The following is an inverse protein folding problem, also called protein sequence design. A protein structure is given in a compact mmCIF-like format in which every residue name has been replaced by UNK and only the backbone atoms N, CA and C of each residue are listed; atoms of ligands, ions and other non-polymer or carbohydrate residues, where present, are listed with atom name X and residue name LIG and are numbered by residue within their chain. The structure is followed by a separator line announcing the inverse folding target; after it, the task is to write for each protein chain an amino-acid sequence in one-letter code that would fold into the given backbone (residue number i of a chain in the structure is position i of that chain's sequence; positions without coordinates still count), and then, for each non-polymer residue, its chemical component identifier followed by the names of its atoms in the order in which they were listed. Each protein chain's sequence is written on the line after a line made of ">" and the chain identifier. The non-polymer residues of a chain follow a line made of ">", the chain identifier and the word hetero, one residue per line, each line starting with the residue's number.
data_IF_792916064788
#
_entry.id   IF_792916064788
#
_cell.length_a   1.000
_cell.length_b   1.000
_cell.length_c   1.000
_cell.angle_alpha   90.00
_cell.angle_beta   90.00
_cell.angle_gamma   90.00
#
_symmetry.space_group_name_H-M   'P 1'
#
loop_
_entity.id
_entity.type
_entity.pdbx_description
1 polymer ?
#
# COMPACT_ATOMS: atom_id res chain seq x y z
N UNK A 1 25.21 21.90 0.49
CA UNK A 1 24.48 22.09 -0.83
C UNK A 1 23.52 20.84 -0.77
N UNK A 2 23.92 20.05 -0.37
CA UNK A 2 23.17 18.40 -0.32
C UNK A 2 22.11 18.31 0.82
N UNK A 3 22.56 18.32 2.17
CA UNK A 3 21.74 18.71 3.05
C UNK A 3 20.45 19.41 3.17
N UNK A 4 20.53 20.49 2.72
CA UNK A 4 19.51 21.71 2.47
C UNK A 4 18.44 20.99 1.45
N UNK A 5 19.23 20.40 0.56
CA UNK A 5 18.09 19.36 -0.66
C UNK A 5 17.38 18.50 -0.26
N UNK A 6 18.10 17.59 0.80
CA UNK A 6 17.96 16.55 1.45
C UNK A 6 16.36 16.53 2.37
N UNK A 7 16.89 17.91 3.03
CA UNK A 7 15.85 18.03 3.89
C UNK A 7 14.23 18.70 3.27
N UNK A 8 14.40 19.45 2.36
CA UNK A 8 13.53 19.81 1.81
C UNK A 8 12.71 18.56 1.07
N UNK A 9 13.24 17.71 0.21
CA UNK A 9 12.32 16.81 -0.76
C UNK A 9 12.02 15.76 0.46
N UNK A 10 12.30 15.66 1.77
CA UNK A 10 11.74 15.24 3.39
C UNK A 10 10.45 15.81 3.14
N UNK A 11 10.63 17.24 3.19
CA UNK A 11 9.45 18.17 3.85
C UNK A 11 8.56 18.07 3.02
N UNK A 12 8.20 17.75 1.34
CA UNK A 12 7.73 17.60 0.49
C UNK A 12 6.97 16.60 0.39
N UNK A 13 7.79 15.41 1.06
CA UNK A 13 7.38 13.88 1.30
C UNK A 13 5.92 14.12 2.56
N UNK A 14 6.30 14.53 3.27
CA UNK A 14 5.46 15.18 4.78
C UNK A 14 4.25 15.48 4.44
N UNK A 15 4.43 16.44 3.75
CA UNK A 15 3.33 16.97 3.00
C UNK A 15 2.33 16.72 2.29
N UNK A 16 2.88 15.86 1.51
CA UNK A 16 1.76 14.72 0.51
C UNK A 16 1.22 14.09 1.77
N UNK A 17 -0.18 14.05 1.65
CA UNK A 17 -0.87 13.43 2.17
C UNK A 17 -0.64 11.49 2.07
N UNK A 18 -0.28 11.24 0.60
CA UNK A 18 0.58 9.44 0.25
C UNK A 18 1.90 9.91 0.79
N UNK A 19 3.02 10.95 1.23
CA UNK A 19 4.08 10.12 1.77
C UNK A 19 3.77 10.45 3.00
N UNK A 20 3.10 11.07 3.84
CA UNK A 20 2.99 10.69 5.48
C UNK A 20 2.48 9.74 5.46
N UNK A 21 1.61 8.80 5.08
CA UNK A 21 1.06 7.23 5.26
C UNK A 21 2.50 6.21 4.75
N UNK A 22 3.15 6.96 4.30
CA UNK A 22 4.33 5.83 3.45
C UNK A 22 5.14 6.03 4.82
N UNK A 23 5.59 7.32 4.94
CA UNK A 23 6.40 7.57 6.46
C UNK A 23 5.97 6.80 7.70
N UNK A 24 4.63 6.99 8.14
CA UNK A 24 4.35 6.19 9.12
C UNK A 24 4.13 4.83 9.07
N UNK A 25 4.07 4.04 8.07
CA UNK A 25 3.96 2.74 7.74
C UNK A 25 5.01 1.96 8.06
N UNK A 26 6.13 2.85 7.25
CA UNK A 26 8.09 2.32 8.14
C UNK A 26 7.93 2.51 9.44
N UNK A 27 7.94 3.81 10.08
CA UNK A 27 7.80 3.99 11.56
C UNK A 27 7.57 2.93 12.00
N UNK A 28 6.00 1.96 11.48
CA UNK A 28 5.10 1.04 12.37
C UNK A 28 5.53 -0.02 12.00
N UNK A 29 6.17 -0.19 11.11
CA UNK A 29 6.96 -1.81 10.94
C UNK A 29 8.58 -1.72 11.44
N UNK A 30 9.15 -0.79 11.29
CA UNK A 30 10.50 -0.84 12.08
C UNK A 30 10.24 -0.71 13.44
N UNK A 31 9.07 -0.25 14.42
CA UNK A 31 8.73 -0.77 15.31
C UNK A 31 8.58 -1.86 15.59
N UNK A 32 7.96 -2.42 15.15
CA UNK A 32 7.24 -4.31 15.20
C UNK A 32 8.15 -5.00 14.81
N UNK A 33 9.35 -4.51 14.11
CA UNK A 33 10.27 -5.43 13.81
C UNK A 33 11.31 -5.65 15.41
N UNK A 34 11.70 -4.16 15.76
CA UNK A 34 12.63 -3.97 16.57
C UNK A 34 11.86 -4.88 18.11
N UNK A 35 10.34 -4.81 18.08
CA UNK A 35 9.51 -5.75 19.19
C UNK A 35 9.93 -7.22 19.29
N UNK A 36 9.46 -7.33 17.91
CA UNK A 36 9.97 -9.11 17.40
C UNK A 36 11.35 -9.50 17.67
N UNK A 37 12.42 -8.78 17.50
CA UNK A 37 13.84 -8.73 17.68
C UNK A 37 14.23 -8.89 19.33
N UNK A 38 13.87 -8.03 20.06
CA UNK A 38 14.12 -7.87 21.11
C UNK A 38 13.19 -9.23 22.16
N UNK A 39 12.09 -9.54 21.19
CA UNK A 39 10.99 -10.25 22.70
C UNK A 39 12.07 -11.06 23.57
N UNK A 40 12.51 -12.22 23.03
CA UNK A 40 13.54 -12.72 24.27
C UNK A 40 14.57 -12.26 24.89
N UNK A 41 15.17 -11.12 24.36
CA UNK A 41 16.49 -10.45 24.96
C UNK A 41 16.16 -9.60 25.73
N UNK A 42 14.99 -8.57 25.49
CA UNK A 42 15.20 -7.05 26.51
C UNK A 42 13.12 -7.32 26.43
N UNK A 43 12.22 -8.04 27.08
CA UNK A 43 10.86 -8.10 27.08
C UNK A 43 10.20 -6.80 27.58
N UNK A 44 11.20 -5.68 28.26
CA UNK A 44 10.41 -4.67 28.60
C UNK A 44 10.75 -3.39 27.24
N UNK A 45 11.50 -3.46 26.24
CA UNK A 45 11.76 -2.72 25.25
C UNK A 45 11.05 -3.19 24.59
N UNK A 46 10.83 -4.70 23.93
CA UNK A 46 9.90 -4.99 22.55
C UNK A 46 8.27 -4.59 22.83
N UNK A 47 8.01 -4.53 24.95
CA UNK A 47 6.72 -3.88 24.79
C UNK A 47 6.56 -2.66 24.74
N UNK A 48 7.44 -1.96 24.73
CA UNK A 48 7.52 -0.27 24.50
C UNK A 48 7.55 -0.15 23.25
N UNK A 49 8.35 -1.08 22.29
CA UNK A 49 7.99 -0.93 20.66
C UNK A 49 6.80 -1.75 20.19
N UNK A 50 6.68 -2.86 20.49
CA UNK A 50 5.07 -3.23 20.32
C UNK A 50 3.72 -2.33 20.46
N UNK A 51 3.53 -1.24 21.54
CA UNK A 51 2.42 -0.38 22.21
C UNK A 51 2.81 0.75 21.20
N UNK A 52 4.22 1.04 20.82
CA UNK A 52 4.45 2.38 20.22
C UNK A 52 4.02 1.89 18.54
N UNK A 53 4.02 0.65 17.99
CA UNK A 53 3.88 0.29 16.30
C UNK A 53 2.21 0.35 16.37
N UNK A 54 1.46 -0.32 17.46
CA UNK A 54 -0.02 -0.42 17.73
C UNK A 54 -0.80 0.99 17.61
N UNK A 55 -0.01 2.13 18.60
CA UNK A 55 -0.39 3.54 18.43
C UNK A 55 -0.61 4.02 16.81
N UNK A 56 0.49 4.03 16.29
CA UNK A 56 1.02 4.24 14.91
C UNK A 56 -0.17 3.45 14.02
N UNK A 57 0.12 2.58 14.08
CA UNK A 57 -1.14 1.58 13.24
C UNK A 57 -2.59 1.84 13.64
N UNK A 58 -2.92 2.44 14.96
CA UNK A 58 -4.11 2.95 15.29
C UNK A 58 -4.03 4.12 14.11
N UNK A 59 -3.59 4.99 14.60
CA UNK A 59 -3.68 6.60 13.98
C UNK A 59 -3.66 6.62 12.91
N UNK A 60 -3.08 5.66 12.13
CA UNK A 60 -3.00 5.25 10.51
C UNK A 60 -4.57 4.53 10.06
N UNK A 61 -5.06 3.93 10.72
CA UNK A 61 -6.55 3.49 10.76
C UNK A 61 -7.68 4.73 10.86
N UNK A 62 -7.42 5.97 11.95
CA UNK A 62 -8.32 6.63 11.97
C UNK A 62 -8.67 7.65 10.86
N UNK A 63 -7.03 7.62 10.25
CA UNK A 63 -6.89 8.48 8.91
C UNK A 63 -7.29 7.83 7.62
N UNK A 64 -7.55 6.55 7.53
CA UNK A 64 -8.44 6.27 6.66
C UNK A 64 -9.74 5.99 6.65
N UNK A 65 -10.68 6.78 7.79
CA UNK A 65 -11.89 6.99 7.60
C UNK A 65 -12.50 7.84 6.39
N UNK A 66 -11.21 9.05 6.21
CA UNK A 66 -11.82 10.03 5.03
C UNK A 66 -11.24 9.21 3.69
N UNK A 67 -10.41 8.15 3.53
CA UNK A 67 -10.10 7.39 2.17
C UNK A 67 -11.37 6.92 1.60
N UNK A 68 -12.08 7.11 1.58
CA UNK A 68 -13.63 6.77 0.91
C UNK A 68 -13.91 7.45 -0.17
N UNK A 69 -13.70 8.53 0.16
CA UNK A 69 -14.04 9.71 -0.50
C UNK A 69 -12.70 9.86 -1.81
N UNK A 70 -11.39 10.13 -1.94
CA UNK A 70 -10.43 9.98 -2.92
C UNK A 70 -10.34 8.48 -3.59
N UNK A 71 -10.89 7.39 -2.59
CA UNK A 71 -11.11 6.28 -3.46
C UNK A 71 -12.29 6.43 -4.74
N UNK A 72 -13.33 6.09 -4.07
CA UNK A 72 -14.28 7.26 -5.24
C UNK A 72 -13.70 7.94 -6.32
N UNK A 73 -13.48 9.16 -5.96
CA UNK A 73 -12.74 10.10 -7.21
C UNK A 73 -12.12 8.66 -7.89
N UNK A 74 -10.86 7.97 -7.25
CA UNK A 74 -10.05 7.27 -8.04
C UNK A 74 -11.04 6.37 -9.26
N UNK A 75 -11.76 5.27 -8.56
CA UNK A 75 -12.45 4.53 -9.61
C UNK A 75 -12.79 5.17 -10.18
N UNK A 76 -13.96 6.67 -10.21
CA UNK A 76 -14.73 7.14 -11.43
C UNK A 76 -13.77 7.69 -12.43
N UNK A 77 -12.48 8.05 -12.26
CA UNK A 77 -11.27 8.15 -13.36
C UNK A 77 -10.33 7.51 -13.78
N UNK A 78 -10.37 6.27 -13.28
CA UNK A 78 -9.98 5.19 -13.59
C UNK A 78 -10.93 4.38 -14.93
N UNK A 79 -12.25 4.97 -14.64
CA UNK A 79 -13.34 4.18 -15.27
C UNK A 79 -13.49 2.64 -15.02
N UNK A 80 -13.21 1.80 -16.94
CA UNK A 80 -13.38 0.86 -17.16
C UNK A 80 -12.14 0.26 -17.16
N UNK A 81 -11.22 0.98 -17.12
CA UNK A 81 -9.50 0.73 -17.62
C UNK A 81 -9.03 0.82 -19.50
N UNK A 82 -9.90 1.89 -19.60
CA UNK A 82 -9.71 2.33 -21.30
C UNK A 82 -8.14 2.59 -21.33
N UNK A 83 -7.19 3.00 -20.58
CA UNK A 83 -6.10 3.38 -19.90
C UNK A 83 -5.43 2.40 -20.34
N UNK A 84 -5.36 1.73 -19.81
CA UNK A 84 -4.46 -0.10 -19.57
C UNK A 84 -4.08 -0.60 -20.85
N UNK A 85 -2.93 -0.63 -21.21
CA UNK A 85 -1.93 -1.46 -21.77
C UNK A 85 -2.90 -3.01 -22.91
N UNK A 86 -3.07 -3.65 -21.62
CA UNK A 86 -4.05 -4.66 -22.16
C UNK A 86 -5.19 -5.13 -21.34
N UNK A 87 -6.44 -6.08 -22.07
CA UNK A 87 -7.34 -6.05 -21.51
C UNK A 87 -7.22 -6.37 -20.00
N UNK A 88 -6.10 -7.58 -19.44
CA UNK A 88 -6.28 -8.36 -18.35
C UNK A 88 -5.77 -7.17 -17.22
N UNK A 89 -4.94 -6.35 -17.97
CA UNK A 89 -4.73 -5.29 -16.74
C UNK A 89 -6.13 -3.95 -16.30
N UNK A 90 -6.58 -4.51 -17.71
CA UNK A 90 -8.33 -3.64 -16.83
C UNK A 90 -9.26 -4.14 -16.63
N UNK A 91 -9.23 -5.61 -16.13
CA UNK A 91 -9.89 -6.47 -15.43
C UNK A 91 -9.39 -6.23 -14.17
N UNK A 92 -7.76 -6.36 -13.78
CA UNK A 92 -7.33 -6.67 -12.81
C UNK A 92 -7.74 -5.26 -12.37
N UNK A 93 -7.37 -3.84 -12.85
CA UNK A 93 -7.66 -2.89 -12.07
C UNK A 93 -8.95 -2.26 -11.83
N UNK A 94 -9.81 -2.84 -12.54
CA UNK A 94 -11.23 -2.82 -12.16
C UNK A 94 -11.88 -3.56 -11.18
N UNK A 95 -11.40 -4.80 -10.92
CA UNK A 95 -11.73 -5.43 -9.84
C UNK A 95 -11.09 -5.55 -8.41
N UNK A 96 -9.85 -4.66 -8.68
CA UNK A 96 -9.26 -4.12 -7.79
C UNK A 96 -10.05 -3.43 -7.15
N UNK A 97 -10.18 -1.96 -8.09
CA UNK A 97 -10.87 -0.80 -7.24
C UNK A 97 -12.34 -0.88 -6.67
N UNK A 98 -13.07 -2.46 -7.29
CA UNK A 98 -14.41 -2.82 -6.40
C UNK A 98 -14.22 -3.37 -5.40
N UNK A 99 -13.15 -4.44 -4.72
CA UNK A 99 -12.67 -4.61 -3.51
C UNK A 99 -12.42 -3.50 -2.51
N UNK A 100 -11.61 -2.41 -3.30
CA UNK A 100 -11.00 -1.64 -2.30
C UNK A 100 -12.47 -0.71 -2.00
N UNK A 101 -13.09 -0.36 -2.86
CA UNK A 101 -14.32 0.54 -2.43
C UNK A 101 -15.33 -0.49 -1.46
N UNK A 102 -15.19 -1.45 -1.56
CA UNK A 102 -16.03 -2.26 -0.83
C UNK A 102 -15.21 -2.45 1.11
N UNK A 103 -13.76 -2.50 0.48
CA UNK A 103 -13.19 -3.20 1.68
C UNK A 103 -12.98 -1.52 2.89
N UNK A 104 -13.15 -0.22 2.28
CA UNK A 104 -13.05 0.75 2.68
C UNK A 104 -14.12 0.96 4.32
N UNK A 105 -15.55 1.00 3.61
CA UNK A 105 -16.71 0.73 4.12
C UNK A 105 -16.64 -0.11 5.69
N UNK A 106 -16.32 -1.53 5.36
CA UNK A 106 -16.06 -3.05 5.78
C UNK A 106 -14.61 -2.34 7.72
N UNK A 107 -13.83 -1.82 6.85
CA UNK A 107 -12.52 -1.38 7.89
C UNK A 107 -13.17 -0.02 8.76
N UNK A 108 -13.89 0.83 8.24
CA UNK A 108 -14.70 1.94 8.89
C UNK A 108 -15.46 1.50 10.19
N UNK A 109 -16.39 0.42 9.59
CA UNK A 109 -17.71 -0.83 10.70
C UNK A 109 -16.46 -1.15 11.75
N UNK A 110 -15.63 -1.86 11.72
CA UNK A 110 -14.39 -2.50 11.83
C UNK A 110 -14.13 -1.23 13.05
N UNK A 111 -13.55 -0.14 12.65
CA UNK A 111 -12.99 1.12 13.58
C UNK A 111 -13.90 1.63 14.34
N UNK A 112 -15.03 1.20 13.97
CA UNK A 112 -16.48 2.22 14.73
C UNK A 112 -16.59 1.12 16.07
N UNK A 113 -16.59 -0.37 15.85
CA UNK A 113 -17.11 -1.42 16.63
C UNK A 113 -15.51 -1.30 17.46
N UNK A 114 -14.17 -1.38 17.32
CA UNK A 114 -12.75 -1.38 18.29
C UNK A 114 -13.21 -0.20 19.28
N UNK A 115 -13.43 0.59 18.60
CA UNK A 115 -13.84 1.86 19.54
C UNK A 115 -14.97 1.73 20.06
N UNK A 116 -15.55 1.40 20.51
CA UNK A 116 -17.00 1.29 21.31
C UNK A 116 -18.41 1.84 20.91
N UNK A 117 -18.02 2.46 19.32
CA UNK A 117 -18.97 3.65 19.19
C UNK A 117 -20.17 2.90 18.54
N UNK A 118 -19.64 1.29 18.33
CA UNK A 118 -21.09 0.61 17.49
C UNK A 118 -20.70 -0.48 18.09
N UNK A 119 -22.16 -1.23 18.97
CA UNK A 119 -22.34 -2.79 19.11
C UNK A 119 -22.49 -3.47 18.01
N UNK A 120 -21.35 -3.78 17.41
CA UNK A 120 -22.06 -5.23 16.15
C UNK A 120 -22.55 -6.15 16.39
N UNK A 121 -22.73 -7.24 16.27
CA UNK A 121 -23.04 -8.37 16.64
C UNK A 121 -22.10 -8.75 15.36
N UNK A 122 -21.23 -9.86 16.25
CA UNK A 122 -20.42 -10.96 15.31
C UNK A 122 -19.00 -9.70 14.80
N UNK A 123 -18.47 -8.98 15.83
CA UNK A 123 -17.06 -8.13 15.55
C UNK A 123 -16.57 -9.14 14.92
N UNK A 124 -16.04 -10.42 15.55
CA UNK A 124 -15.08 -11.42 14.78
C UNK A 124 -15.37 -11.56 13.22
N UNK A 125 -17.07 -11.69 13.04
CA UNK A 125 -16.89 -12.17 11.54
C UNK A 125 -16.69 -10.87 10.30
N UNK A 126 -16.81 -9.57 10.98
CA UNK A 126 -16.24 -8.06 10.10
C UNK A 126 -15.02 -8.28 10.20
N UNK A 127 -13.81 -8.49 11.41
CA UNK A 127 -12.45 -8.47 11.29
C UNK A 127 -12.19 -9.54 10.34
N UNK A 128 -12.37 -10.44 10.33
CA UNK A 128 -12.60 -11.54 9.20
C UNK A 128 -12.43 -11.25 7.70
N UNK A 129 -13.99 -10.60 7.94
CA UNK A 129 -14.25 -10.51 6.65
C UNK A 129 -12.98 -8.76 6.09
N UNK A 130 -12.63 -8.01 6.99
CA UNK A 130 -11.51 -6.84 6.58
C UNK A 130 -10.21 -7.54 6.67
N UNK A 131 -10.28 -8.46 7.09
CA UNK A 131 -8.84 -9.16 6.78
C UNK A 131 -8.78 -9.77 5.31
N UNK A 132 -9.88 -10.31 4.98
CA UNK A 132 -9.69 -10.93 3.60
C UNK A 132 -10.01 -10.36 2.36
N UNK A 133 -10.59 -9.03 2.50
CA UNK A 133 -10.67 -7.97 1.43
C UNK A 133 -9.24 -7.03 1.39
N UNK A 134 -8.52 -7.34 2.55
CA UNK A 134 -7.16 -6.38 2.22
C UNK A 134 -6.32 -7.53 1.82
N UNK A 135 -6.30 -8.83 2.47
CA UNK A 135 -5.55 -9.38 1.61
C UNK A 135 -5.64 -9.65 0.04
N UNK A 136 -7.11 -9.67 -0.70
CA UNK A 136 -7.59 -9.97 -1.98
C UNK A 136 -7.23 -8.69 -2.25
N UNK A 137 -7.24 -7.51 -1.67
CA UNK A 137 -6.99 -5.75 -2.49
C UNK A 137 -5.12 -6.07 -2.94
N UNK A 138 -4.63 -6.79 -1.79
CA UNK A 138 -3.08 -6.48 -1.84
C UNK A 138 -2.78 -7.72 -2.96
N UNK A 139 -2.97 -8.98 -2.87
CA UNK A 139 -3.05 -9.72 -3.65
C UNK A 139 -3.40 -9.47 -5.46
N UNK A 140 -4.64 -8.21 -5.60
CA UNK A 140 -4.83 -8.18 -6.79
C UNK A 140 -4.27 -6.73 -7.31
N UNK A 141 -3.15 -5.85 -6.58
CA UNK A 141 -2.40 -4.95 -6.91
C UNK A 141 -0.94 -5.61 -7.01
N UNK A 142 -0.54 -6.73 -6.36
CA UNK A 142 0.67 -7.34 -6.73
C UNK A 142 0.36 -8.07 -8.31
N UNK A 143 -0.76 -8.74 -8.39
CA UNK A 143 -0.58 -8.84 -10.03
C UNK A 143 -0.78 -7.87 -11.13
N UNK A 144 -1.26 -7.15 -10.49
CA UNK A 144 -1.22 -5.40 -11.87
C UNK A 144 -0.13 -5.36 -11.78
N UNK A 145 0.97 -5.33 -10.18
CA UNK A 145 2.21 -4.84 -11.12
C UNK A 145 3.23 -5.76 -11.19
N UNK A 146 3.48 -7.29 -10.94
CA UNK A 146 3.68 -8.23 -11.70
C UNK A 146 3.27 -8.46 -13.53
N UNK A 147 2.41 -7.73 -14.00
CA UNK A 147 1.75 -7.95 -15.07
C UNK A 147 2.51 -6.58 -15.80
N UNK A 148 2.14 -5.00 -15.04
CA UNK A 148 2.83 -4.16 -15.60
C UNK A 148 4.59 -4.58 -15.50
N UNK A 149 5.17 -5.42 -14.75
CA UNK A 149 6.72 -5.32 -15.05
C UNK A 149 6.78 -6.22 -16.24
N UNK A 150 6.16 -7.19 -16.29
CA UNK A 150 6.34 -8.12 -17.29
C UNK A 150 5.74 -7.43 -18.97
N UNK A 151 5.28 -6.37 -18.87
CA UNK A 151 5.40 -5.77 -20.10
C UNK A 151 6.02 -4.66 -20.34
N UNK A 152 6.51 -4.10 -19.30
CA UNK A 152 7.69 -3.43 -19.69
C UNK A 152 9.07 -3.93 -19.43
N UNK A 153 9.68 -5.06 -19.53
CA UNK A 153 10.19 -5.70 -19.53
C UNK A 153 10.17 -6.04 -21.50
N UNK A 154 9.11 -6.85 -21.53
CA UNK A 154 9.06 -6.98 -23.19
C UNK A 154 9.56 -5.53 -23.85
N UNK A 155 9.25 -4.49 -23.74
CA UNK A 155 8.93 -3.37 -24.49
C UNK A 155 10.88 -2.85 -24.19
N UNK A 156 11.44 -3.23 -22.99
CA UNK A 156 13.21 -3.02 -23.06
C UNK A 156 13.86 -4.00 -24.07
N UNK A 157 13.17 -5.45 -23.92
CA UNK A 157 13.92 -5.88 -24.71
C UNK A 157 13.75 -5.90 -26.02
N UNK A 158 12.47 -5.50 -26.68
CA UNK A 158 12.73 -5.41 -28.18
C UNK A 158 12.91 -3.83 -28.21
N UNK A 159 13.22 -2.90 -27.48
CA UNK A 159 14.13 -1.96 -27.58
C UNK A 159 15.50 -2.22 -27.72
N UNK A 160 15.88 -3.20 -27.45
CA UNK A 160 17.36 -3.87 -27.07
C UNK A 160 17.80 -4.30 -28.35
N UNK A 161 16.57 -5.45 -28.53
CA UNK A 161 16.96 -6.15 -30.25
C UNK A 161 16.74 -5.26 -30.97
N UNK A 162 16.21 -3.74 -30.94
CA UNK A 162 16.23 -2.90 -32.16
C UNK A 162 17.65 -1.80 -32.27
N UNK A 163 18.59 -2.48 -31.64
CA UNK A 163 19.97 -1.40 -31.12
C UNK A 163 19.49 0.40 -31.10
N UNK A 164 17.64 0.27 -30.23
CA UNK A 164 17.36 1.54 -30.22
C UNK A 164 18.04 2.01 -28.78
N UNK A 165 18.28 3.40 -28.63
CA UNK A 165 18.51 3.61 -27.23
C UNK A 165 17.36 3.93 -26.39
N UNK A 166 17.85 2.81 -25.14
CA UNK A 166 17.00 2.48 -24.20
C UNK A 166 16.60 3.80 -23.24
N UNK A 167 15.40 4.35 -23.29
CA UNK A 167 14.95 5.37 -22.64
C UNK A 167 15.29 5.18 -21.04
N UNK A 168 15.97 6.29 -20.50
CA UNK A 168 16.12 6.31 -19.23
C UNK A 168 15.08 6.14 -18.17
N UNK A 169 13.81 7.00 -18.76
CA UNK A 169 12.63 6.76 -18.09
C UNK A 169 12.30 5.30 -17.64
N UNK A 170 12.18 4.32 -18.90
CA UNK A 170 11.66 3.00 -18.91
C UNK A 170 12.93 2.14 -17.57
N UNK A 171 13.73 2.60 -17.25
CA UNK A 171 14.38 1.98 -16.96
C UNK A 171 14.32 2.25 -15.32
N UNK A 172 13.88 3.37 -14.95
CA UNK A 172 13.89 4.17 -14.05
C UNK A 172 12.25 3.40 -13.62
N UNK A 173 11.20 3.48 -14.18
CA UNK A 173 10.19 2.88 -14.26
C UNK A 173 10.08 1.17 -13.69
N UNK A 174 10.89 0.73 -14.80
CA UNK A 174 11.40 -0.81 -14.17
C UNK A 174 12.08 -0.80 -12.85
N UNK A 175 12.80 -0.28 -12.35
CA UNK A 175 13.44 -0.42 -11.29
C UNK A 175 12.55 0.30 -9.98
N UNK A 176 11.57 1.08 -10.30
CA UNK A 176 10.36 1.43 -9.26
C UNK A 176 9.60 0.25 -9.62
N UNK A 177 9.12 -0.03 -10.16
CA UNK A 177 8.28 -1.72 -10.48
C UNK A 177 8.71 -2.93 -9.62
N UNK A 178 9.74 -2.75 -9.30
CA UNK A 178 10.50 -4.30 -8.87
C UNK A 178 10.33 -4.15 -7.30
N UNK A 179 10.82 -2.60 -6.91
CA UNK A 179 10.64 -2.11 -5.41
C UNK A 179 9.35 -2.15 -5.28
N UNK A 180 7.93 -1.76 -6.04
CA UNK A 180 6.89 -2.08 -5.49
C UNK A 180 6.70 -3.39 -5.19
N UNK A 181 6.85 -4.60 -5.90
CA UNK A 181 7.14 -5.66 -6.27
C UNK A 181 7.40 -6.57 -4.80
N UNK A 182 8.46 -5.92 -4.31
CA UNK A 182 9.31 -6.65 -3.65
C UNK A 182 8.51 -6.06 -1.55
N UNK A 183 8.02 -4.75 -1.86
CA UNK A 183 7.03 -3.83 -1.08
C UNK A 183 6.34 -4.95 -0.64
N UNK A 184 5.33 -5.51 -1.76
CA UNK A 184 3.95 -5.97 -1.76
C UNK A 184 4.07 -7.03 -1.01
N UNK A 185 5.20 -8.30 -1.62
CA UNK A 185 5.60 -9.36 -1.09
C UNK A 185 5.79 -9.39 0.41
N UNK A 186 6.38 -8.05 0.96
CA UNK A 186 6.95 -7.91 2.39
C UNK A 186 5.39 -7.51 3.24
N UNK A 187 4.62 -7.32 2.61
CA UNK A 187 2.99 -6.85 2.63
C UNK A 187 2.44 -8.55 3.81
N UNK A 188 2.68 -9.58 3.30
CA UNK A 188 2.39 -11.01 3.53
C UNK A 188 2.74 -11.75 4.07
N UNK A 189 4.14 -10.73 4.96
CA UNK A 189 5.23 -11.36 5.99
C UNK A 189 5.31 -10.32 7.31
#
# INVERSE_FOLDING_TARGET
>A
MSTTKFVKEFCDIIESYGGRDKVMKALCYSAKLVAGYHAKRNPELAKRYAITSSRISGARATLRLIDDIPMIQYALEYGLGEGEPDRLMAVLGVTANIVDLLYYPIEKICWLSDNNILDVKNADAWDVLNSTFWVLSVYLNLMRTMRNYALNQQKVDASNVANSSVDEKLLKKHRLELLSVLRLSLDFT
#
